data_IF_738271000765
#
_entry.id   IF_738271000765
#
_cell.length_a   1.000
_cell.length_b   1.000
_cell.length_c   1.000
_cell.angle_alpha   90.00
_cell.angle_beta   90.00
_cell.angle_gamma   90.00
#
_symmetry.space_group_name_H-M   'P 1'
#
loop_
_entity.id
_entity.type
_entity.pdbx_description
1 polymer ?
#
# COMPACT_ATOMS: atom_id res chain seq x y z
N UNK A 1 -13.62 8.71 -14.55
CA UNK A 1 -13.24 7.32 -14.48
C UNK A 1 -14.02 6.74 -13.39
N UNK A 2 -14.30 5.26 -13.78
CA UNK A 2 -15.20 4.56 -12.87
C UNK A 2 -14.39 3.67 -11.85
N UNK A 3 -13.84 4.05 -10.91
CA UNK A 3 -13.12 3.08 -9.59
C UNK A 3 -14.34 2.30 -8.64
N UNK A 4 -13.70 1.19 -9.07
CA UNK A 4 -14.38 0.07 -8.10
C UNK A 4 -13.01 0.14 -6.62
N UNK A 5 -13.12 0.11 -5.23
CA UNK A 5 -12.41 0.64 -4.71
C UNK A 5 -11.93 -0.88 -3.84
N UNK A 6 -10.75 -1.57 -4.11
CA UNK A 6 -10.36 -2.69 -2.62
C UNK A 6 -9.49 -2.04 -1.83
N UNK A 7 -10.12 -2.56 -0.98
CA UNK A 7 -9.96 -1.82 0.45
C UNK A 7 -9.57 -3.17 1.36
N UNK A 8 -7.72 -3.24 1.32
CA UNK A 8 -7.57 -4.66 2.04
C UNK A 8 -8.00 -5.01 3.72
N UNK A 9 -8.45 -6.37 3.89
CA UNK A 9 -8.76 -6.86 5.07
C UNK A 9 -7.49 -6.13 6.24
N UNK A 10 -6.85 -5.80 6.38
CA UNK A 10 -5.82 -5.13 7.26
C UNK A 10 -5.77 -3.56 7.46
N UNK A 11 -6.28 -2.77 5.84
CA UNK A 11 -6.40 -1.38 6.23
C UNK A 11 -8.20 -1.10 6.90
N UNK A 12 -9.37 -2.10 6.27
CA UNK A 12 -11.00 -1.87 6.72
C UNK A 12 -10.59 -1.89 7.85
N UNK A 13 -10.00 -3.08 8.70
CA UNK A 13 -9.85 -3.45 9.69
C UNK A 13 -8.96 -2.35 11.10
N UNK A 14 -8.21 -1.94 10.83
CA UNK A 14 -7.26 -1.30 11.69
C UNK A 14 -6.99 0.37 11.45
N UNK A 15 -7.35 0.41 9.92
CA UNK A 15 -6.58 1.52 9.80
C UNK A 15 -7.72 2.57 8.91
N UNK A 16 -9.37 2.35 8.75
CA UNK A 16 -10.39 2.83 7.86
C UNK A 16 -10.34 3.96 7.50
N UNK A 17 -9.27 5.04 8.05
CA UNK A 17 -9.09 6.43 7.50
C UNK A 17 -8.27 6.45 6.27
N UNK A 18 -7.53 5.43 5.81
CA UNK A 18 -6.54 5.51 5.14
C UNK A 18 -7.53 5.02 3.73
N UNK A 19 -8.43 4.27 3.87
CA UNK A 19 -9.59 3.75 2.71
C UNK A 19 -10.09 5.03 2.93
N UNK A 20 -10.88 6.04 3.74
CA UNK A 20 -11.85 7.33 3.30
C UNK A 20 -10.83 8.52 2.79
N UNK A 21 -9.58 8.44 3.02
CA UNK A 21 -9.03 9.33 2.56
C UNK A 21 -8.32 9.26 1.05
N UNK A 22 -8.05 7.87 0.65
CA UNK A 22 -8.01 7.73 -0.66
C UNK A 22 -9.28 7.86 -1.25
N UNK A 23 -10.58 7.82 -0.93
CA UNK A 23 -11.98 8.31 -1.47
C UNK A 23 -11.88 9.77 -1.78
N UNK A 24 -11.43 10.29 -0.69
CA UNK A 24 -11.71 11.98 -1.06
C UNK A 24 -10.60 12.96 -1.85
N UNK A 25 -9.36 11.91 -2.33
CA UNK A 25 -8.53 12.41 -2.84
C UNK A 25 -8.84 11.78 -4.43
N UNK A 26 -9.46 10.88 -4.51
CA UNK A 26 -10.01 9.93 -5.72
C UNK A 26 -11.26 10.68 -6.62
N UNK A 27 -12.10 10.76 -5.84
CA UNK A 27 -13.19 11.88 -5.96
C UNK A 27 -13.14 13.13 -6.44
N UNK A 28 -11.59 14.36 -5.55
CA UNK A 28 -11.23 15.18 -6.21
C UNK A 28 -10.17 15.33 -7.43
N UNK A 29 -9.57 14.24 -7.64
CA UNK A 29 -9.64 13.44 -9.40
C UNK A 29 -10.61 13.98 -10.34
N UNK A 30 -12.49 13.72 -9.98
CA UNK A 30 -13.02 13.47 -10.95
C UNK A 30 -13.52 11.90 -11.05
N UNK A 31 -12.76 10.87 -10.16
CA UNK A 31 -13.60 9.89 -10.46
C UNK A 31 -15.02 9.38 -9.43
N UNK A 32 -15.72 8.47 -10.35
CA UNK A 32 -16.77 7.70 -9.42
C UNK A 32 -16.58 6.74 -8.83
N UNK A 33 -16.36 6.54 -7.16
CA UNK A 33 -16.23 5.62 -6.46
C UNK A 33 -17.36 4.75 -6.55
N UNK A 34 -17.08 3.68 -6.60
CA UNK A 34 -17.91 2.40 -6.39
C UNK A 34 -17.03 1.56 -5.45
N UNK A 35 -18.04 0.71 -3.97
CA UNK A 35 -17.29 0.24 -3.49
C UNK A 35 -18.41 -1.58 -3.17
N UNK A 36 -17.62 -2.51 -3.20
CA UNK A 36 -18.29 -3.50 -2.25
C UNK A 36 -18.32 -4.01 -1.10
N UNK A 37 -18.96 -4.55 -0.98
CA UNK A 37 -19.66 -4.49 0.86
C UNK A 37 -19.16 -6.43 1.12
N UNK A 38 -19.28 -7.26 0.21
CA UNK A 38 -18.69 -8.32 0.16
C UNK A 38 -17.49 -8.72 0.13
N UNK A 39 -16.03 -7.93 -0.55
CA UNK A 39 -15.14 -8.06 -0.43
C UNK A 39 -14.30 -8.53 0.78
N UNK A 40 -13.29 -9.53 0.49
CA UNK A 40 -12.30 -9.43 1.23
C UNK A 40 -10.92 -9.89 1.15
N UNK A 41 -10.29 -10.82 1.36
CA UNK A 41 -8.25 -10.53 1.43
C UNK A 41 -8.15 -10.83 -0.39
N UNK A 42 -7.42 -10.82 -0.34
CA UNK A 42 -6.53 -10.58 -1.77
C UNK A 42 -5.91 -12.20 -1.25
N UNK A 43 -5.81 -12.62 -0.39
CA UNK A 43 -5.50 -14.07 -0.53
C UNK A 43 -3.89 -14.06 -0.09
N UNK A 44 -3.13 -13.15 -0.22
CA UNK A 44 -1.91 -13.20 0.14
C UNK A 44 -1.02 -13.98 1.25
N UNK A 45 -1.97 -13.38 2.33
CA UNK A 45 -1.78 -14.34 3.91
C UNK A 45 -1.13 -15.67 3.58
N UNK A 46 -2.43 -15.80 3.16
CA UNK A 46 -2.69 -18.19 3.07
C UNK A 46 -1.47 -18.17 2.31
N UNK A 47 -1.25 -17.58 0.91
CA UNK A 47 -0.47 -17.79 -0.47
C UNK A 47 1.17 -17.91 0.43
N UNK A 48 1.84 -17.26 0.93
CA UNK A 48 2.87 -16.74 1.30
C UNK A 48 3.20 -17.59 2.63
N UNK A 49 2.22 -18.52 3.48
CA UNK A 49 2.24 -19.39 4.16
C UNK A 49 1.88 -21.02 3.87
N UNK A 50 1.95 -20.64 2.14
CA UNK A 50 2.31 -22.40 2.24
C UNK A 50 0.66 -22.44 1.62
N UNK A 51 -0.63 -22.47 1.89
CA UNK A 51 -1.42 -22.94 1.61
C UNK A 51 -2.65 -22.34 0.33
N UNK A 52 -2.02 -22.75 -0.56
CA UNK A 52 -2.40 -22.49 -1.81
C UNK A 52 -3.75 -22.88 -2.28
N UNK A 53 -4.09 -23.87 -1.28
CA UNK A 53 -5.56 -23.67 -1.45
C UNK A 53 -6.35 -23.62 -1.41
N UNK A 54 -6.08 -22.85 0.05
CA UNK A 54 -7.47 -21.86 0.44
C UNK A 54 -6.88 -20.57 -0.14
N UNK A 55 -5.78 -20.19 -0.66
CA UNK A 55 -4.96 -18.94 -0.79
C UNK A 55 -6.02 -18.77 -2.52
N UNK A 56 -6.23 -19.96 -3.44
CA UNK A 56 -7.06 -20.11 -4.54
C UNK A 56 -8.91 -19.87 -4.07
N UNK A 57 -8.97 -20.49 -2.95
CA UNK A 57 -10.41 -20.00 -3.12
C UNK A 57 -10.90 -18.49 -2.35
N UNK A 58 -9.72 -18.01 -1.67
CA UNK A 58 -10.13 -16.74 -1.65
C UNK A 58 -10.01 -15.65 -2.81
N UNK A 59 -8.71 -16.18 -3.52
CA UNK A 59 -8.60 -15.32 -4.80
C UNK A 59 -9.50 -15.53 -6.01
N UNK A 60 -10.58 -16.84 -5.69
CA UNK A 60 -11.25 -17.15 -6.58
C UNK A 60 -11.97 -15.98 -6.36
N UNK A 61 -13.28 -15.84 -4.53
CA UNK A 61 -13.89 -14.64 -4.58
C UNK A 61 -13.41 -13.19 -5.07
N UNK A 62 -12.09 -13.24 -4.86
CA UNK A 62 -11.76 -11.72 -5.16
C UNK A 62 -11.71 -11.12 -6.32
N UNK A 63 -11.63 -12.40 -7.86
CA UNK A 63 -11.94 -12.33 -8.93
C UNK A 63 -13.49 -12.06 -9.82
N UNK A 64 -14.40 -12.62 -8.86
CA UNK A 64 -15.85 -12.11 -9.13
C UNK A 64 -16.38 -11.20 -8.20
N UNK A 65 -15.84 -10.29 -7.02
CA UNK A 65 -16.17 -9.64 -6.47
C UNK A 65 -15.75 -8.06 -7.16
N UNK A 66 -14.61 -8.60 -8.24
CA UNK A 66 -14.16 -7.16 -9.06
C UNK A 66 -14.49 -7.55 -10.79
N UNK A 67 -15.04 -8.80 -10.85
CA UNK A 67 -14.87 -9.06 -12.82
C UNK A 67 -15.40 -8.37 -13.39
N UNK A 68 -16.57 -7.22 -13.24
CA UNK A 68 -17.35 -5.75 -13.41
C UNK A 68 -16.05 -4.58 -13.80
N UNK A 69 -14.96 -4.07 -12.93
CA UNK A 69 -14.42 -3.51 -12.72
C UNK A 69 -13.85 -2.69 -13.80
N UNK A 70 -14.10 -1.76 -14.07
CA UNK A 70 -13.32 -0.94 -14.66
C UNK A 70 -12.02 -0.36 -14.61
N UNK A 71 -11.54 -0.05 -13.71
CA UNK A 71 -9.94 -0.21 -12.67
C UNK A 71 -10.37 -0.42 -11.41
N UNK A 72 -9.52 -1.03 -10.63
CA UNK A 72 -9.48 -1.64 -9.38
C UNK A 72 -8.01 -0.57 -8.70
N UNK A 73 -8.57 0.29 -7.47
CA UNK A 73 -7.46 0.62 -7.03
C UNK A 73 -7.25 0.54 -5.64
N UNK A 74 -6.00 0.11 -4.75
CA UNK A 74 -6.03 -0.41 -3.52
C UNK A 74 -4.74 0.56 -2.75
N UNK A 75 -4.93 1.28 -1.53
CA UNK A 75 -3.63 2.01 -0.90
C UNK A 75 -3.15 0.62 -0.15
N UNK A 76 -2.26 -0.25 -1.37
CA UNK A 76 -1.70 -1.24 -0.34
C UNK A 76 -0.89 -1.82 -1.34
N UNK A 77 0.48 -1.31 -2.01
CA UNK A 77 1.40 -2.36 -3.03
C UNK A 77 1.56 -3.88 -2.73
N UNK A 78 1.23 -4.00 -1.79
CA UNK A 78 1.68 -5.67 -1.00
C UNK A 78 0.08 -7.03 -1.95
N UNK A 79 -0.56 -5.81 -1.81
CA UNK A 79 -1.74 -6.63 -2.14
C UNK A 79 -1.94 -6.18 -3.72
N UNK A 80 -1.92 -5.22 -3.93
CA UNK A 80 -1.53 -5.33 -5.57
C UNK A 80 -0.85 -5.85 -6.47
N UNK A 81 0.53 -5.40 -5.93
CA UNK A 81 1.80 -6.58 -6.64
C UNK A 81 1.23 -7.88 -6.55
N UNK A 82 0.85 -8.79 -5.25
CA UNK A 82 0.28 -10.12 -4.93
C UNK A 82 -0.46 -10.81 -6.16
N UNK A 83 -1.51 -9.46 -6.60
CA UNK A 83 -2.75 -9.73 -7.58
C UNK A 83 -2.21 -9.34 -9.06
N UNK A 84 -1.69 -8.75 -9.56
CA UNK A 84 -0.59 -8.54 -10.53
C UNK A 84 0.22 -9.72 -10.70
N UNK A 85 1.05 -10.62 -10.28
CA UNK A 85 2.04 -10.84 -10.52
C UNK A 85 1.69 -12.28 -10.11
N UNK A 86 1.12 -12.96 -9.27
CA UNK A 86 0.83 -14.32 -8.89
C UNK A 86 -0.53 -15.09 -9.34
N UNK A 87 -1.54 -14.15 -9.33
CA UNK A 87 -2.72 -14.43 -9.96
C UNK A 87 -3.00 -15.46 -10.89
N UNK A 88 -2.09 -15.28 -12.19
CA UNK A 88 -2.00 -15.46 -13.54
C UNK A 88 -1.49 -17.01 -13.51
N UNK A 89 -0.38 -17.05 -12.31
CA UNK A 89 0.17 -18.26 -12.10
C UNK A 89 -0.55 -19.22 -11.69
N UNK A 90 -1.69 -18.59 -10.47
CA UNK A 90 -2.23 -19.33 -9.47
C UNK A 90 -3.23 -19.88 -10.02
N UNK A 91 -3.54 -19.61 -10.91
CA UNK A 91 -4.88 -19.49 -12.13
C UNK A 91 -4.63 -20.16 -13.54
N UNK A 92 -2.71 -20.74 -13.48
CA UNK A 92 -2.48 -20.99 -14.78
C UNK A 92 -3.53 -22.46 -15.76
N UNK A 93 -3.98 -23.50 -14.84
CA UNK A 93 -4.46 -24.52 -15.34
C UNK A 93 -6.00 -24.37 -14.74
N UNK A 94 -6.46 -22.91 -14.75
CA UNK A 94 -8.25 -23.31 -14.42
C UNK A 94 -8.98 -22.41 -15.10
N UNK A 95 -10.40 -22.43 -15.48
CA UNK A 95 -11.48 -21.60 -15.90
C UNK A 95 -11.40 -20.26 -15.94
N UNK A 96 -10.74 -19.59 -14.38
CA UNK A 96 -10.70 -18.17 -13.98
C UNK A 96 -9.51 -17.92 -14.58
N UNK A 97 -8.68 -18.59 -15.45
CA UNK A 97 -7.20 -17.83 -16.01
C UNK A 97 -7.41 -16.58 -16.72
N UNK A 98 -8.39 -16.10 -17.87
CA UNK A 98 -8.74 -15.54 -18.64
C UNK A 98 -8.95 -14.10 -17.41
N UNK A 99 -9.93 -14.48 -16.24
CA UNK A 99 -10.46 -13.34 -15.64
C UNK A 99 -9.41 -12.61 -14.43
N UNK A 100 -8.21 -14.00 -14.22
CA UNK A 100 -7.08 -13.27 -13.55
C UNK A 100 -6.06 -12.52 -14.31
N UNK A 101 -5.89 -12.73 -15.52
CA UNK A 101 -5.14 -11.95 -16.45
C UNK A 101 -5.81 -10.29 -16.18
N UNK A 102 -7.30 -10.43 -16.75
CA UNK A 102 -8.31 -8.76 -17.00
C UNK A 102 -7.89 -8.32 -15.67
N UNK A 103 -7.96 -9.07 -14.39
CA UNK A 103 -8.13 -8.66 -13.50
C UNK A 103 -6.17 -8.26 -12.68
N UNK A 104 -5.72 -8.33 -13.02
CA UNK A 104 -4.18 -7.94 -13.25
C UNK A 104 -3.91 -6.86 -13.58
N UNK A 105 -4.60 -6.77 -15.07
CA UNK A 105 -4.08 -5.51 -16.28
C UNK A 105 -5.23 -4.27 -15.24
N UNK A 106 -6.52 -4.01 -14.61
CA UNK A 106 -6.76 -3.37 -14.03
C UNK A 106 -7.04 -3.22 -12.74
N UNK A 107 -5.80 -3.24 -11.88
CA UNK A 107 -5.76 -2.95 -10.53
C UNK A 107 -4.40 -2.32 -10.16
N UNK A 108 -4.52 -1.16 -9.70
CA UNK A 108 -3.43 -0.51 -9.84
C UNK A 108 -3.11 0.27 -8.20
N UNK A 109 -1.82 0.29 -7.76
CA UNK A 109 -1.42 1.28 -6.29
C UNK A 109 -2.05 2.34 -6.22
N UNK A 110 -2.61 3.17 -5.34
CA UNK A 110 -3.07 4.18 -5.14
C UNK A 110 -2.28 5.02 -5.77
N UNK A 111 -0.74 4.88 -5.64
CA UNK A 111 0.12 6.32 -6.14
C UNK A 111 0.44 6.12 -8.13
N UNK A 112 0.26 4.65 -7.83
CA UNK A 112 0.24 4.45 -9.24
C UNK A 112 -0.68 4.35 -10.56
N UNK A 113 -2.34 4.92 -9.68
CA UNK A 113 -2.88 5.12 -10.74
C UNK A 113 -3.11 6.56 -10.78
N UNK A 114 -2.81 7.41 -9.91
CA UNK A 114 -3.24 9.20 -9.97
C UNK A 114 -1.42 9.55 -10.94
N UNK A 115 -0.68 8.82 -10.42
CA UNK A 115 0.24 9.30 -11.63
C UNK A 115 0.35 8.74 -13.02
N UNK A 116 0.50 7.35 -13.22
CA UNK A 116 0.38 6.72 -14.23
C UNK A 116 -0.80 6.90 -15.55
N UNK A 117 -2.40 6.68 -14.67
CA UNK A 117 -3.65 6.61 -14.98
C UNK A 117 -4.29 7.86 -15.37
N UNK A 118 -4.28 8.83 -14.07
CA UNK A 118 -5.55 10.15 -14.42
C UNK A 118 -4.08 10.97 -14.58
N UNK A 119 -2.70 11.03 -14.62
CA UNK A 119 -1.96 11.79 -14.98
C UNK A 119 -1.86 13.41 -13.96
N UNK A 120 -2.11 12.82 -12.74
CA UNK A 120 -2.44 13.81 -11.95
C UNK A 120 -1.40 13.87 -10.72
N UNK A 121 -0.93 15.12 -10.48
CA UNK A 121 -0.07 14.99 -9.19
C UNK A 121 -0.18 16.22 -7.98
N UNK A 122 -0.97 16.53 -8.49
CA UNK A 122 -1.01 18.09 -8.03
C UNK A 122 -2.90 17.92 -7.22
N UNK A 123 -3.01 17.87 -5.80
CA UNK A 123 -4.61 17.85 -5.08
C UNK A 123 -4.65 18.93 -4.07
N UNK A 124 -3.47 19.55 -4.34
CA UNK A 124 -4.20 20.91 -3.19
C UNK A 124 -3.79 20.72 -1.99
N UNK A 125 -2.94 19.73 -1.62
CA UNK A 125 -2.81 19.07 -0.27
C UNK A 125 -2.01 19.78 0.70
N UNK A 126 -2.14 20.47 1.70
CA UNK A 126 -1.25 21.22 2.50
C UNK A 126 -0.78 20.23 3.99
N UNK A 127 0.37 20.16 4.44
CA UNK A 127 1.09 19.10 5.40
C UNK A 127 2.25 19.93 5.92
N UNK A 128 2.41 20.48 7.22
CA UNK A 128 3.01 21.19 7.50
C UNK A 128 3.98 19.98 8.24
N UNK A 129 5.11 20.08 7.63
CA UNK A 129 5.92 18.88 8.52
C UNK A 129 7.01 18.39 7.83
N UNK A 130 8.22 18.08 9.01
CA UNK A 130 9.25 16.86 7.95
C UNK A 130 8.97 15.33 8.14
N UNK A 131 9.15 14.88 6.38
CA UNK A 131 9.25 13.51 6.58
C UNK A 131 10.02 12.85 5.87
N UNK A 132 10.42 10.99 5.68
CA UNK A 132 11.02 10.75 5.44
C UNK A 132 10.48 9.74 4.71
N UNK A 133 10.17 9.02 3.47
CA UNK A 133 9.83 8.33 2.90
C UNK A 133 10.15 6.48 3.07
N UNK A 134 9.58 5.74 2.98
CA UNK A 134 9.77 3.97 3.54
C UNK A 134 9.30 3.38 2.31
N UNK A 135 10.33 3.39 0.90
CA UNK A 135 10.43 2.46 -0.24
C UNK A 135 9.50 0.79 0.58
N UNK A 136 8.16 0.61 0.33
CA UNK A 136 8.33 -1.11 0.47
C UNK A 136 8.54 -1.97 -0.40
N UNK A 137 9.06 -3.25 0.05
CA UNK A 137 9.61 -3.76 -0.89
C UNK A 137 8.64 -4.68 -2.18
N UNK A 138 7.30 -4.56 -1.24
CA UNK A 138 6.13 -4.72 -2.60
C UNK A 138 6.15 -3.60 -3.39
N UNK A 139 6.10 -2.24 -3.36
CA UNK A 139 6.01 -1.13 -4.23
C UNK A 139 7.00 -0.95 -5.23
N UNK A 140 8.42 -1.38 -4.62
CA UNK A 140 9.50 -1.44 -5.07
C UNK A 140 9.39 -2.43 -6.58
N UNK A 141 9.29 -3.69 -6.33
CA UNK A 141 9.64 -4.88 -6.91
C UNK A 141 8.81 -5.59 -7.21
N UNK A 142 7.25 -5.58 -6.89
CA UNK A 142 6.43 -6.09 -7.35
C UNK A 142 5.36 -4.91 -8.35
N UNK A 143 5.14 -4.06 -7.90
CA UNK A 143 4.59 -3.06 -8.38
C UNK A 143 5.21 -1.86 -9.35
N UNK A 144 7.06 -2.02 -9.37
CA UNK A 144 7.73 -1.28 -9.54
C UNK A 144 7.63 0.71 -9.60
N UNK A 145 7.44 0.74 -8.35
CA UNK A 145 6.41 2.21 -7.99
C UNK A 145 8.08 2.91 -7.01
N UNK A 146 8.68 3.97 -7.43
CA UNK A 146 9.39 4.52 -6.75
C UNK A 146 9.40 6.08 -6.84
N UNK A 147 9.28 6.22 -8.00
CA UNK A 147 8.99 7.85 -8.30
C UNK A 147 7.51 8.16 -8.23
N UNK A 148 6.82 7.75 -8.36
CA UNK A 148 5.41 8.25 -8.15
C UNK A 148 4.78 8.96 -6.88
N UNK A 149 5.10 7.82 -5.69
CA UNK A 149 4.78 8.90 -4.45
C UNK A 149 5.48 10.22 -4.05
N UNK A 150 6.91 10.29 -4.53
CA UNK A 150 7.63 11.45 -4.52
C UNK A 150 6.99 12.31 -5.15
N UNK A 151 7.00 11.87 -6.44
CA UNK A 151 6.00 13.12 -7.26
C UNK A 151 4.67 13.39 -6.86
N UNK A 152 4.24 12.97 -5.95
CA UNK A 152 3.12 13.25 -5.28
C UNK A 152 3.00 14.01 -4.16
N UNK A 153 3.72 13.69 -3.53
CA UNK A 153 4.88 14.46 -1.95
C UNK A 153 5.58 15.65 -2.10
N UNK A 154 5.95 15.96 -3.44
CA UNK A 154 6.45 17.20 -3.73
C UNK A 154 5.88 18.51 -3.81
N UNK A 155 4.29 17.64 -4.06
CA UNK A 155 3.18 19.07 -4.73
C UNK A 155 2.60 19.44 -3.53
N UNK A 156 2.91 18.50 -2.51
CA UNK A 156 2.10 18.60 -0.67
C UNK A 156 3.06 20.40 -0.51
N UNK A 157 1.82 21.22 -0.05
CA UNK A 157 2.49 22.23 0.05
C UNK A 157 2.59 22.30 1.97
N UNK A 158 4.00 22.79 2.46
CA UNK A 158 4.44 22.80 3.49
C UNK A 158 5.55 21.47 4.14
N UNK A 159 5.24 20.29 3.13
CA UNK A 159 6.13 19.22 3.24
C UNK A 159 7.51 19.25 2.90
N UNK A 160 8.43 19.36 3.84
CA UNK A 160 9.76 18.63 3.73
C UNK A 160 9.99 17.00 3.61
N UNK A 161 10.22 16.74 2.14
CA UNK A 161 10.62 15.32 2.12
C UNK A 161 12.20 15.15 2.41
N UNK A 162 12.73 14.54 3.34
CA UNK A 162 14.15 14.08 3.43
C UNK A 162 14.22 12.52 2.93
N UNK A 163 15.06 12.13 2.25
CA UNK A 163 15.62 10.50 1.92
C UNK A 163 16.27 10.07 3.40
N UNK A 164 15.75 9.20 3.57
CA UNK A 164 16.47 8.59 4.69
C UNK A 164 17.61 7.44 3.83
N UNK A 165 19.09 7.01 4.22
CA UNK A 165 19.85 6.18 4.16
C UNK A 165 19.30 4.63 3.72
N UNK A 166 19.50 3.70 3.04
CA UNK A 166 19.11 2.63 2.96
C UNK A 166 17.65 2.65 2.56
N UNK A 167 16.98 3.80 1.91
CA UNK A 167 15.23 3.90 1.90
C UNK A 167 14.58 2.69 1.58
N UNK A 168 15.30 1.52 0.56
CA UNK A 168 15.24 0.03 0.35
C UNK A 168 14.71 -0.77 1.00
N UNK A 169 15.54 -0.63 2.03
CA UNK A 169 15.63 -1.73 2.59
C UNK A 169 14.72 -2.32 3.06
N UNK A 170 13.92 -3.29 3.34
CA UNK A 170 12.70 -3.46 3.89
C UNK A 170 12.33 -3.69 5.71
N UNK A 171 11.02 -3.42 6.05
CA UNK A 171 10.81 -2.90 7.30
C UNK A 171 10.74 -4.14 8.02
N UNK A 172 10.88 -5.35 7.72
CA UNK A 172 11.05 -6.54 8.42
C UNK A 172 9.37 -7.33 8.69
N UNK A 173 8.56 -6.72 8.63
CA UNK A 173 7.27 -7.59 8.68
C UNK A 173 6.84 -8.11 8.16
N UNK A 174 7.08 -8.67 6.90
CA UNK A 174 7.15 -9.71 6.01
C UNK A 174 5.40 -10.81 6.38
N UNK A 175 4.42 -10.36 7.10
CA UNK A 175 3.66 -10.85 7.11
C UNK A 175 3.96 -12.04 8.69
N UNK A 176 3.61 -13.23 8.25
CA UNK A 176 4.09 -14.45 9.42
C UNK A 176 5.26 -14.42 9.36
N UNK A 177 6.03 -13.57 8.98
CA UNK A 177 7.54 -13.78 9.15
C UNK A 177 7.85 -13.03 10.32
N UNK A 178 6.99 -11.96 10.54
CA UNK A 178 7.11 -11.01 11.94
C UNK A 178 7.04 -11.82 12.99
N UNK A 179 6.06 -13.01 12.98
CA UNK A 179 6.19 -13.38 14.55
C UNK A 179 6.85 -15.07 14.24
N UNK A 180 7.53 -15.61 13.28
CA UNK A 180 8.00 -16.38 13.11
C UNK A 180 9.65 -16.60 13.85
N UNK A 181 10.21 -14.73 13.13
CA UNK A 181 11.10 -14.78 13.55
C UNK A 181 11.33 -13.20 14.04
N UNK A 182 10.82 -13.17 14.74
CA UNK A 182 10.55 -12.01 15.87
C UNK A 182 11.89 -10.97 15.97
N UNK A 183 12.91 -11.40 16.42
CA UNK A 183 13.86 -10.71 16.37
C UNK A 183 14.74 -10.37 15.51
N UNK A 184 14.60 -11.45 13.80
CA UNK A 184 15.18 -10.15 13.01
C UNK A 184 14.37 -9.63 12.25
N UNK A 185 13.40 -9.81 12.66
CA UNK A 185 11.75 -8.57 11.98
C UNK A 185 12.23 -7.48 13.09
N UNK A 186 12.50 -7.07 14.32
CA UNK A 186 12.29 -5.94 14.90
C UNK A 186 13.62 -5.25 14.56
N UNK A 187 14.56 -6.18 14.42
CA UNK A 187 16.03 -5.77 14.24
C UNK A 187 16.25 -5.21 12.60
N UNK A 188 15.51 -5.26 11.43
CA UNK A 188 14.92 -4.68 10.59
C UNK A 188 14.66 -3.76 10.72
N UNK A 189 13.22 -3.75 11.55
CA UNK A 189 12.51 -2.08 11.87
C UNK A 189 13.68 -1.35 12.65
N UNK A 190 14.41 -1.66 13.43
CA UNK A 190 15.46 -0.73 14.10
C UNK A 190 16.50 -0.03 13.28
N UNK A 191 16.54 -0.72 12.29
CA UNK A 191 17.63 0.00 11.18
C UNK A 191 16.96 0.92 10.74
N UNK A 192 15.41 0.72 10.68
CA UNK A 192 15.04 1.49 9.16
C UNK A 192 14.35 2.93 10.47
N UNK A 193 14.07 2.41 11.70
CA UNK A 193 13.62 3.51 12.43
C UNK A 193 15.16 4.55 12.75
N UNK A 194 16.33 4.42 12.67
CA UNK A 194 17.53 4.77 13.06
C UNK A 194 18.13 5.33 12.00
N UNK A 195 17.28 5.08 10.31
CA UNK A 195 17.95 5.66 9.51
C UNK A 195 17.11 7.00 9.28
N UNK A 196 15.50 7.01 9.39
CA UNK A 196 14.80 7.79 9.77
C UNK A 196 14.74 8.83 10.83
N UNK A 197 15.94 8.62 12.25
CA UNK A 197 15.53 9.46 12.77
C UNK A 197 16.97 10.10 12.47
N UNK A 198 17.81 9.90 11.87
CA UNK A 198 19.00 10.55 11.38
C UNK A 198 18.64 11.63 10.21
N UNK A 199 17.66 11.56 9.38
CA UNK A 199 17.14 12.51 9.03
C UNK A 199 16.32 13.67 9.60
N UNK A 200 16.15 13.87 11.01
CA UNK A 200 15.54 14.92 11.79
C UNK A 200 13.67 14.99 11.10
N UNK A 201 13.54 13.79 10.74
CA UNK A 201 11.94 13.97 10.45
C UNK A 201 11.12 13.69 11.45
N UNK A 202 9.52 14.36 11.37
CA UNK A 202 8.59 13.58 12.31
C UNK A 202 8.11 12.67 12.02
N UNK A 203 7.82 12.58 10.70
CA UNK A 203 7.43 11.33 9.82
C UNK A 203 8.14 10.57 8.77
N UNK A 204 7.11 9.53 8.91
CA UNK A 204 7.43 8.42 8.08
C UNK A 204 6.67 7.89 7.22
N UNK A 205 6.49 8.57 5.85
CA UNK A 205 5.66 8.07 5.13
C UNK A 205 5.95 6.63 3.86
N UNK A 206 4.41 5.96 3.86
CA UNK A 206 4.50 4.84 2.62
C UNK A 206 3.56 4.83 1.97
N UNK A 207 3.23 3.84 0.88
CA UNK A 207 1.92 3.57 0.75
C UNK A 207 1.79 2.16 0.99
N UNK A 208 2.52 1.66 1.85
CA UNK A 208 2.24 0.14 2.51
C UNK A 208 1.63 0.29 3.93
N UNK A 209 0.58 0.41 4.79
CA UNK A 209 0.21 -0.12 6.03
C UNK A 209 0.85 -0.43 7.12
N UNK A 210 0.93 -2.23 6.35
CA UNK A 210 1.62 -2.99 6.77
C UNK A 210 3.16 -2.83 7.57
N UNK A 211 3.81 -2.07 6.57
CA UNK A 211 5.46 -1.82 6.96
C UNK A 211 5.55 -0.26 7.89
N UNK A 212 4.16 0.63 7.68
CA UNK A 212 3.98 1.41 8.49
C UNK A 212 3.59 0.72 10.07
N UNK A 213 2.59 0.18 9.75
CA UNK A 213 2.04 -0.48 11.31
C UNK A 213 3.27 -1.46 12.25
N UNK A 214 4.43 -2.11 11.61
CA UNK A 214 5.42 -2.92 11.99
C UNK A 214 6.38 -1.82 12.40
N UNK A 215 7.18 -0.61 11.89
CA UNK A 215 8.05 0.25 11.85
C UNK A 215 7.20 1.25 13.26
N UNK A 216 5.62 1.74 13.26
CA UNK A 216 5.64 2.46 14.38
C UNK A 216 5.34 1.74 15.92
N UNK A 217 5.17 0.01 15.76
CA UNK A 217 4.83 -0.59 17.07
C UNK A 217 6.20 -0.80 17.20
N UNK A 218 7.29 -0.76 16.56
CA UNK A 218 8.80 -1.21 16.91
C UNK A 218 9.28 0.66 17.55
N UNK A 219 8.89 1.25 17.04
CA UNK A 219 9.28 3.00 17.20
C UNK A 219 8.82 3.14 18.50
N UNK A 220 7.31 3.33 19.39
CA UNK A 220 7.38 3.09 19.94
C UNK A 220 7.36 2.50 21.08
N UNK A 221 7.82 0.92 21.04
CA UNK A 221 8.82 0.03 22.09
C UNK A 221 9.88 1.45 22.19
N UNK A 222 10.82 1.47 21.61
CA UNK A 222 12.23 2.20 21.29
C UNK A 222 12.17 3.98 22.03
N UNK A 223 10.90 4.50 22.09
CA UNK A 223 10.06 5.71 22.80
C UNK A 223 10.68 6.65 21.68
N UNK A 224 10.91 6.32 20.38
CA UNK A 224 11.34 6.94 19.56
C UNK A 224 10.30 8.12 19.11
N UNK A 225 10.58 9.68 18.46
CA UNK A 225 9.61 11.03 18.24
C UNK A 225 8.88 10.62 16.80
N UNK A 226 9.26 9.20 16.09
CA UNK A 226 8.88 9.12 15.20
C UNK A 226 6.96 8.70 14.67
N UNK A 227 6.01 9.26 13.61
CA UNK A 227 5.15 9.07 13.66
C UNK A 227 5.06 8.03 12.09
N UNK A 228 4.01 7.62 12.02
CA UNK A 228 4.24 6.80 10.34
C UNK A 228 2.74 7.10 9.87
N UNK A 229 2.81 8.02 8.19
CA UNK A 229 1.24 8.11 7.94
C UNK A 229 1.68 7.70 6.32
N UNK A 230 -0.05 6.85 6.17
CA UNK A 230 0.39 6.78 4.79
C UNK A 230 -0.10 7.74 3.92
N UNK A 231 0.48 7.36 2.47
CA UNK A 231 0.59 8.52 1.48
C UNK A 231 -0.98 8.95 0.88
N UNK A 232 -2.01 7.93 1.16
CA UNK A 232 -3.42 9.11 0.87
C UNK A 232 -3.75 10.03 2.11
N UNK A 233 -3.16 10.13 3.47
CA UNK A 233 -3.42 10.78 4.39
C UNK A 233 -3.00 12.01 4.67
N UNK A 234 -1.90 11.56 4.17
CA UNK A 234 -0.76 12.93 3.45
C UNK A 234 -1.36 13.84 2.12
N UNK A 235 -1.69 13.31 1.32
CA UNK A 235 -2.70 13.59 0.19
C UNK A 235 -4.20 14.57 0.43
N UNK A 236 -4.61 13.82 1.01
CA UNK A 236 -6.30 14.07 1.66
C UNK A 236 -5.96 15.61 3.09
N UNK A 237 -4.72 15.90 3.48
CA UNK A 237 -5.14 17.07 4.13
C UNK A 237 -4.86 18.31 3.85
N UNK A 238 -5.51 18.81 4.39
CA UNK A 238 -5.35 20.46 4.63
C UNK A 238 -6.71 21.20 3.50
N UNK A 239 -8.05 20.22 3.38
CA UNK A 239 -8.98 20.50 2.57
C UNK A 239 -9.88 19.56 2.81
#
# INVERSE_FOLDING_TARGET
>A
MNVQLFVPCFIDQLYPDVAFNMVKVLEKAGCTISYNKNQTCCGQPAFNAGFWGEAKEVCTKFLTDFEGAEYIVAPSASCVGFVKNYYTKLFENSSHKSLAEKTANRIFEFSDFLVNVLQQTDFGASFNGKATYHDSCAALRECKLKKEPRQLLQNVKGLELIEMDDVETCCGFGGTFAVKFEPISVAMADQKITHAEATSADFIISTDMSCLMHIDGCAKNKHSHLKVMHLADVLASGW
#
